data_IF_326802035350
#
_entry.id   IF_326802035350
#
_cell.length_a   1.000
_cell.length_b   1.000
_cell.length_c   1.000
_cell.angle_alpha   90.00
_cell.angle_beta   90.00
_cell.angle_gamma   90.00
#
_symmetry.space_group_name_H-M   'P 1'
#
loop_
_entity.id
_entity.type
_entity.pdbx_description
1 polymer ?
#
# COMPACT_ATOMS: atom_id res chain seq x y z
N UNK A 1 2.91 -4.94 -3.98
CA UNK A 1 2.13 -5.94 -5.16
C UNK A 1 0.79 -7.13 -4.24
N UNK A 2 -0.43 -6.03 -4.30
CA UNK A 2 -1.65 -7.38 -4.49
C UNK A 2 -1.64 -7.94 -5.17
N UNK A 3 -2.07 -9.33 -4.58
CA UNK A 3 -2.35 -10.22 -5.40
C UNK A 3 -3.62 -11.25 -4.46
N UNK A 4 -4.28 -11.81 -5.78
CA UNK A 4 -5.33 -13.10 -5.36
C UNK A 4 -5.53 -13.84 -7.01
N UNK A 5 -5.27 -15.02 -6.63
CA UNK A 5 -5.14 -15.66 -7.71
C UNK A 5 -4.32 -15.37 -8.93
N UNK A 6 -3.19 -14.93 -8.99
CA UNK A 6 -2.60 -14.52 -10.49
C UNK A 6 -1.16 -15.29 -10.38
N UNK A 7 -1.37 -16.98 -10.31
CA UNK A 7 0.04 -17.82 -10.32
C UNK A 7 0.28 -17.90 -11.84
N UNK A 8 -0.39 -17.35 -13.28
CA UNK A 8 -0.06 -17.46 -14.28
C UNK A 8 0.54 -15.78 -15.10
N UNK A 9 0.58 -14.66 -13.87
CA UNK A 9 1.13 -14.09 -14.35
C UNK A 9 2.41 -13.67 -13.49
N UNK A 10 2.25 -14.07 -12.57
CA UNK A 10 3.32 -13.83 -11.42
C UNK A 10 5.08 -13.93 -11.95
N UNK A 11 5.28 -15.38 -12.77
CA UNK A 11 6.49 -15.39 -13.12
C UNK A 11 6.98 -14.05 -13.65
N UNK A 12 6.32 -13.63 -14.70
CA UNK A 12 6.78 -13.03 -15.61
C UNK A 12 6.58 -11.45 -15.11
N UNK A 13 5.72 -10.86 -14.21
CA UNK A 13 6.02 -10.16 -13.09
C UNK A 13 7.04 -9.91 -12.49
N UNK A 14 7.72 -11.16 -11.82
CA UNK A 14 8.51 -11.13 -11.08
C UNK A 14 9.95 -10.68 -11.66
N UNK A 15 9.70 -11.71 -12.59
CA UNK A 15 11.41 -11.50 -13.78
C UNK A 15 11.77 -10.13 -14.28
N UNK A 16 10.56 -8.94 -14.27
CA UNK A 16 10.65 -7.79 -14.63
C UNK A 16 10.86 -7.23 -13.74
N UNK A 17 11.09 -7.17 -12.33
CA UNK A 17 11.16 -6.56 -11.45
C UNK A 17 12.56 -6.03 -11.36
N UNK A 18 12.98 -4.70 -11.51
CA UNK A 18 14.40 -3.91 -11.64
C UNK A 18 15.30 -4.21 -10.79
N UNK A 19 16.91 -4.53 -11.29
CA UNK A 19 18.12 -4.78 -10.82
C UNK A 19 17.76 -3.76 -8.82
N UNK A 20 17.88 -4.07 -7.80
CA UNK A 20 17.94 -3.00 -6.67
C UNK A 20 16.45 -3.25 -6.18
N UNK A 21 15.67 -3.63 -6.81
CA UNK A 21 13.89 -3.39 -6.09
C UNK A 21 14.22 -4.78 -5.42
N UNK A 22 13.19 -4.82 -4.63
CA UNK A 22 12.62 -5.48 -3.59
C UNK A 22 11.16 -5.93 -3.60
N UNK A 23 10.50 -6.57 -4.35
CA UNK A 23 9.00 -7.27 -4.29
C UNK A 23 8.59 -7.44 -3.39
N UNK A 24 7.20 -6.95 -2.79
CA UNK A 24 6.08 -7.24 -1.45
C UNK A 24 5.05 -7.58 -2.35
N UNK A 25 4.67 -9.38 -2.32
CA UNK A 25 3.64 -9.28 -2.74
C UNK A 25 2.92 -9.82 -1.53
N UNK A 26 1.59 -9.18 -1.46
CA UNK A 26 0.75 -9.60 -0.66
C UNK A 26 -0.67 -10.38 -0.90
N UNK A 27 -0.51 -11.81 -0.44
CA UNK A 27 -1.49 -12.83 -1.17
C UNK A 27 -2.63 -12.37 0.01
N UNK A 28 -3.58 -12.50 -1.01
CA UNK A 28 -5.42 -11.71 -0.51
C UNK A 28 -5.92 -13.16 0.01
N UNK A 29 -5.15 -14.41 -0.19
CA UNK A 29 -6.25 -15.24 0.17
C UNK A 29 -6.52 -16.14 -1.08
N UNK A 30 -5.13 -16.12 -1.70
CA UNK A 30 -4.98 -16.91 -3.11
C UNK A 30 -5.37 -18.87 -2.93
N UNK A 31 -5.49 -19.24 -4.03
CA UNK A 31 -6.12 -20.85 -4.14
C UNK A 31 -5.56 -21.46 -4.97
N UNK A 32 -4.56 -20.67 -5.58
CA UNK A 32 -4.17 -21.36 -7.15
C UNK A 32 -2.13 -21.67 -7.12
N UNK A 33 -2.01 -21.04 -5.55
CA UNK A 33 -0.66 -21.19 -5.81
C UNK A 33 0.35 -19.98 -5.97
N UNK A 34 -0.37 -19.08 -5.74
CA UNK A 34 0.43 -17.64 -6.21
C UNK A 34 1.31 -17.49 -4.80
N UNK A 35 1.23 -17.54 -3.56
CA UNK A 35 2.01 -17.67 -2.87
C UNK A 35 3.21 -18.29 -3.20
N UNK A 36 3.19 -19.22 -3.08
CA UNK A 36 4.39 -19.71 -3.25
C UNK A 36 4.91 -19.72 -4.76
N UNK A 37 4.75 -19.87 -5.54
CA UNK A 37 4.93 -19.02 -7.15
C UNK A 37 6.01 -17.87 -6.79
N UNK A 38 5.29 -16.64 -6.12
CA UNK A 38 6.05 -15.53 -5.61
C UNK A 38 7.39 -15.99 -4.55
N UNK A 39 6.87 -16.42 -3.63
CA UNK A 39 8.33 -17.04 -3.29
C UNK A 39 9.41 -17.64 -3.81
N UNK A 40 8.92 -18.52 -4.71
CA UNK A 40 9.93 -19.32 -5.44
C UNK A 40 10.46 -18.29 -6.53
N UNK A 41 10.14 -16.82 -7.02
CA UNK A 41 10.91 -15.87 -7.48
C UNK A 41 11.10 -14.70 -7.03
N UNK A 42 11.43 -15.32 -5.38
CA UNK A 42 12.63 -14.30 -4.55
C UNK A 42 11.94 -13.31 -4.20
N UNK A 43 10.42 -12.80 -4.02
CA UNK A 43 9.59 -12.60 -3.40
C UNK A 43 9.19 -12.46 -1.99
N UNK A 44 9.44 -10.73 -1.76
CA UNK A 44 9.13 -11.47 0.55
C UNK A 44 7.75 -11.64 0.11
N UNK A 45 7.06 -12.75 0.82
CA UNK A 45 5.16 -13.14 0.64
C UNK A 45 4.89 -11.72 2.07
N UNK A 46 3.61 -11.69 1.87
CA UNK A 46 2.78 -10.96 3.21
C UNK A 46 0.97 -12.10 2.86
N UNK A 47 0.89 -12.45 4.06
CA UNK A 47 -0.13 -12.40 4.00
C UNK A 47 -1.62 -11.13 4.65
N UNK A 48 -2.37 -10.87 3.90
CA UNK A 48 -3.24 -9.76 4.09
C UNK A 48 -4.20 -10.82 5.02
N UNK A 49 -4.48 -10.22 6.55
CA UNK A 49 -5.32 -11.23 7.30
C UNK A 49 -6.92 -10.47 6.82
N UNK A 50 -7.01 -9.74 6.22
CA UNK A 50 -8.73 -9.25 5.64
C UNK A 50 -8.36 -9.28 4.12
N UNK A 51 -9.81 -9.62 3.95
CA UNK A 51 -9.79 -9.47 2.53
C UNK A 51 -10.17 -8.48 2.26
N UNK A 52 -9.38 -7.63 0.74
CA UNK A 52 -9.82 -6.33 0.07
C UNK A 52 -8.23 -6.07 -0.59
N UNK A 53 -9.08 -5.37 -1.63
CA UNK A 53 -7.95 -4.64 -2.47
C UNK A 53 -7.00 -3.93 -1.57
N UNK A 54 -7.29 -2.94 -0.75
CA UNK A 54 -6.92 -1.81 0.49
C UNK A 54 -6.39 -2.35 1.21
N UNK A 55 -6.78 -3.73 1.98
CA UNK A 55 -6.07 -4.46 3.00
C UNK A 55 -4.96 -4.63 2.21
N UNK A 56 -4.05 -5.97 1.02
CA UNK A 56 -3.25 -5.65 0.61
C UNK A 56 -2.56 -5.19 0.56
N UNK A 57 -2.93 -3.96 -0.47
CA UNK A 57 -2.19 -2.67 -0.44
C UNK A 57 -1.31 -2.20 0.73
N UNK A 58 -2.30 -2.23 1.88
CA UNK A 58 -2.42 -1.23 3.03
C UNK A 58 -0.92 -2.39 4.40
N UNK A 59 -1.40 -3.68 3.84
CA UNK A 59 -0.04 -4.56 4.27
C UNK A 59 1.38 -4.56 3.95
N UNK A 60 1.39 -4.20 2.55
CA UNK A 60 2.46 -4.33 1.71
C UNK A 60 3.22 -3.23 2.24
N UNK A 61 2.25 -1.94 2.12
CA UNK A 61 2.92 -0.82 3.08
C UNK A 61 3.72 -0.93 4.33
N UNK A 62 2.65 -1.34 5.11
CA UNK A 62 3.77 -1.74 6.58
C UNK A 62 4.78 -2.24 6.09
N UNK A 63 4.52 -3.41 6.13
CA UNK A 63 6.12 -4.83 5.52
C UNK A 63 6.79 -4.09 4.49
N UNK A 64 6.88 -3.01 4.44
CA UNK A 64 7.75 -2.35 3.63
C UNK A 64 8.85 -1.78 4.12
N UNK A 65 10.03 -1.92 3.63
CA UNK A 65 11.48 -0.87 4.79
C UNK A 65 12.07 0.22 4.31
N UNK A 66 12.08 0.09 2.59
CA UNK A 66 12.45 1.47 1.91
C UNK A 66 11.62 2.89 1.91
N UNK A 67 12.49 3.55 1.59
CA UNK A 67 11.96 5.28 2.20
C UNK A 67 11.34 5.60 0.72
N UNK A 68 10.96 4.95 -0.85
CA UNK A 68 9.88 4.94 -1.14
C UNK A 68 8.99 4.02 -1.41
N UNK A 69 8.43 3.71 -1.68
CA UNK A 69 7.36 2.72 -2.06
C UNK A 69 6.71 2.62 -3.56
N UNK A 70 6.53 1.42 -4.30
CA UNK A 70 5.93 1.50 -5.37
C UNK A 70 4.56 0.33 -5.29
N UNK A 71 3.45 0.47 -5.95
CA UNK A 71 2.42 0.05 -6.05
C UNK A 71 2.06 -0.61 -7.42
N UNK A 72 2.47 -1.71 -7.38
CA UNK A 72 2.49 -2.52 -9.40
C UNK A 72 1.01 -3.66 -9.25
N UNK A 73 0.40 -3.79 -9.93
CA UNK A 73 -0.49 -5.15 -9.73
C UNK A 73 0.18 -6.55 -10.52
N UNK A 74 -0.33 -7.53 -9.65
CA UNK A 74 -0.07 -8.58 -10.38
C UNK A 74 -0.46 -9.66 -11.75
N UNK A 75 -0.92 -8.89 -12.04
CA UNK A 75 -1.90 -9.84 -13.52
C UNK A 75 -1.15 -9.20 -14.80
N UNK A 76 -0.12 -8.62 -15.20
CA UNK A 76 1.11 -8.65 -15.95
C UNK A 76 0.24 -7.52 -17.09
N UNK A 77 -0.63 -6.53 -16.39
CA UNK A 77 -1.04 -5.36 -17.24
C UNK A 77 -0.01 -4.14 -17.41
N UNK A 78 0.31 -4.42 -16.74
CA UNK A 78 1.51 -3.59 -15.79
C UNK A 78 3.25 -4.22 -16.14
N UNK A 79 4.02 -3.57 -16.54
CA UNK A 79 5.42 -3.64 -16.57
C UNK A 79 5.95 -3.51 -15.65
N UNK A 80 6.52 -3.92 -14.69
CA UNK A 80 7.35 -3.48 -13.11
C UNK A 80 8.69 -2.93 -13.85
N UNK A 81 9.48 -3.34 -15.05
CA UNK A 81 10.28 -2.97 -15.47
C UNK A 81 10.32 -1.13 -15.71
N UNK A 82 9.04 -0.63 -15.56
CA UNK A 82 8.65 0.76 -15.45
C UNK A 82 8.94 1.41 -14.37
N UNK A 83 8.84 0.49 -12.94
CA UNK A 83 8.61 1.33 -11.95
C UNK A 83 9.75 1.93 -11.73
N UNK A 84 10.90 2.16 -12.22
CA UNK A 84 11.84 3.59 -12.37
C UNK A 84 11.36 4.89 -12.83
N UNK A 85 10.50 4.53 -14.07
CA UNK A 85 10.11 5.96 -14.06
C UNK A 85 8.91 6.32 -13.68
N UNK A 86 8.29 5.66 -12.72
CA UNK A 86 7.18 5.97 -11.85
C UNK A 86 7.81 6.52 -10.76
N UNK A 87 8.78 5.66 -10.44
CA UNK A 87 9.76 6.78 -8.86
C UNK A 87 10.44 7.83 -8.96
N UNK A 88 10.91 7.55 -9.98
CA UNK A 88 12.19 8.91 -10.36
C UNK A 88 11.89 10.31 -9.90
N UNK A 89 10.32 10.79 -10.05
CA UNK A 89 10.61 12.41 -9.61
C UNK A 89 9.73 12.11 -7.98
N UNK A 90 9.90 11.07 -7.61
CA UNK A 90 9.78 11.37 -5.83
C UNK A 90 11.29 10.74 -5.57
N UNK A 91 11.63 10.20 -6.03
CA UNK A 91 13.36 10.37 -5.48
C UNK A 91 14.17 11.49 -5.78
N UNK A 92 13.75 12.18 -6.94
CA UNK A 92 14.18 13.60 -7.29
C UNK A 92 13.47 14.73 -6.46
N UNK A 93 12.61 14.13 -5.64
CA UNK A 93 11.99 15.59 -4.82
C UNK A 93 10.64 16.28 -6.01
N UNK A 94 10.67 15.76 -7.01
CA UNK A 94 9.79 16.84 -7.81
C UNK A 94 8.16 16.53 -7.74
N UNK A 95 8.05 15.33 -6.98
CA UNK A 95 6.40 14.78 -6.96
C UNK A 95 6.40 14.21 -5.50
N UNK A 96 5.39 14.50 -4.82
CA UNK A 96 5.32 13.45 -3.62
C UNK A 96 4.67 12.28 -3.76
N UNK A 97 3.74 12.13 -4.92
CA UNK A 97 2.95 10.85 -5.44
C UNK A 97 2.98 11.01 -7.06
N UNK A 98 3.65 9.66 -7.60
CA UNK A 98 3.56 9.57 -8.96
C UNK A 98 1.94 8.49 -9.12
N UNK A 99 1.60 8.97 -10.22
CA UNK A 99 0.55 7.99 -10.64
C UNK A 99 1.11 7.50 -12.47
N UNK A 100 1.06 6.10 -12.66
CA UNK A 100 1.45 5.72 -13.99
C UNK A 100 0.27 5.83 -14.79
N UNK A 101 0.05 7.02 -15.49
CA UNK A 101 -1.00 6.96 -16.19
C UNK A 101 -1.27 5.58 -17.34
N UNK A 102 -2.25 4.83 -17.49
CA UNK A 102 -2.11 3.81 -18.48
C UNK A 102 -2.51 4.66 -19.88
N UNK A 103 -1.81 4.03 -20.57
CA UNK A 103 -2.03 3.92 -22.21
C UNK A 103 -2.14 2.74 -22.93
N UNK A 104 -3.32 2.29 -23.57
CA UNK A 104 -3.74 1.19 -23.48
C UNK A 104 -2.88 0.65 -25.15
N UNK A 105 -1.87 -0.56 -24.84
CA UNK A 105 -1.32 -1.25 -26.17
C UNK A 105 -1.81 -1.55 -27.35
N UNK A 106 -3.46 -2.29 -26.92
CA UNK A 106 -4.52 -2.69 -27.73
C UNK A 106 -5.67 -1.66 -27.27
N UNK A 107 -6.66 -2.19 -28.22
CA UNK A 107 -8.29 -1.59 -27.52
C UNK A 107 -8.77 -2.72 -26.51
N UNK A 108 -8.21 -4.09 -26.74
CA UNK A 108 -9.07 -4.65 -25.18
C UNK A 108 -8.11 -4.77 -23.90
N UNK A 109 -7.02 -3.83 -24.05
CA UNK A 109 -6.38 -4.02 -22.78
C UNK A 109 -7.24 -2.84 -22.04
N UNK A 110 -8.11 -1.93 -22.38
CA UNK A 110 -8.86 -1.32 -21.62
C UNK A 110 -10.16 -1.13 -21.73
N UNK A 111 -11.40 -1.67 -22.09
CA UNK A 111 -12.54 -1.42 -21.84
C UNK A 111 -13.39 -0.60 -22.16
N UNK A 112 -14.02 0.16 -23.35
CA UNK A 112 -14.65 1.39 -23.17
C UNK A 112 -15.30 1.89 -22.20
N UNK A 113 -16.47 0.81 -21.17
CA UNK A 113 -17.15 1.05 -20.29
C UNK A 113 -16.02 1.55 -19.00
N UNK A 114 -15.06 0.81 -18.80
CA UNK A 114 -13.76 1.09 -17.94
C UNK A 114 -13.19 2.62 -18.13
N UNK A 115 -13.12 2.65 -19.49
CA UNK A 115 -12.80 4.02 -20.13
C UNK A 115 -13.40 5.19 -19.29
N UNK A 116 -14.80 4.93 -19.58
CA UNK A 116 -15.93 6.19 -19.91
C UNK A 116 -15.53 6.28 -17.41
N UNK A 117 -15.57 4.75 -17.13
CA UNK A 117 -16.09 5.07 -15.64
C UNK A 117 -14.67 6.03 -15.15
N UNK A 118 -13.57 5.37 -15.97
CA UNK A 118 -12.27 6.73 -15.15
C UNK A 118 -12.23 8.00 -15.15
N UNK A 119 -12.69 8.27 -16.54
CA UNK A 119 -13.18 9.54 -17.14
C UNK A 119 -14.42 10.18 -16.08
N UNK A 120 -15.39 9.75 -15.57
CA UNK A 120 -16.64 9.95 -14.88
C UNK A 120 -15.53 10.44 -13.11
N UNK A 121 -14.77 9.35 -12.51
CA UNK A 121 -14.25 9.34 -11.44
C UNK A 121 -13.33 10.56 -11.38
N UNK A 122 -12.57 10.66 -12.65
CA UNK A 122 -11.38 11.76 -13.00
C UNK A 122 -12.22 13.48 -12.67
N UNK A 123 -13.17 13.11 -13.34
CA UNK A 123 -14.00 14.49 -13.34
C UNK A 123 -14.70 14.78 -11.83
N UNK A 124 -15.17 13.49 -11.57
CA UNK A 124 -15.72 13.86 -9.93
C UNK A 124 -14.07 14.03 -8.47
N UNK A 125 -12.98 13.12 -9.24
CA UNK A 125 -11.99 14.13 -8.13
C UNK A 125 -11.69 15.40 -8.41
N UNK A 126 -11.76 15.61 -10.12
CA UNK A 126 -11.30 17.35 -10.17
C UNK A 126 -11.72 18.31 -9.28
N UNK A 127 -13.91 17.56 -9.40
CA UNK A 127 -14.52 18.37 -8.87
C UNK A 127 -14.21 18.12 -7.11
N UNK A 128 -13.63 17.73 -6.66
CA UNK A 128 -13.94 17.47 -5.21
C UNK A 128 -12.11 17.93 -4.73
N UNK A 129 -10.83 18.11 -5.31
CA UNK A 129 -9.77 18.52 -5.09
C UNK A 129 -8.88 19.77 -6.11
N UNK A 130 -9.65 20.34 -7.36
CA UNK A 130 -9.18 20.76 -8.69
C UNK A 130 -8.35 20.14 -9.18
N UNK A 131 -7.68 19.15 -9.03
CA UNK A 131 -6.80 18.16 -9.38
C UNK A 131 -7.06 17.68 -11.00
N UNK A 132 -6.02 17.90 -11.98
CA UNK A 132 -6.17 17.82 -13.15
C UNK A 132 -5.78 16.45 -13.56
N UNK A 133 -6.42 15.09 -13.07
CA UNK A 133 -6.11 13.90 -13.27
C UNK A 133 -6.66 13.13 -14.77
N UNK A 134 -5.86 11.99 -15.15
CA UNK A 134 -6.61 11.54 -16.33
C UNK A 134 -7.06 10.17 -16.38
N UNK A 135 -6.42 9.78 -15.13
CA UNK A 135 -6.79 8.16 -14.58
C UNK A 135 -5.82 7.84 -13.40
N UNK A 136 -6.94 7.68 -12.68
CA UNK A 136 -6.23 6.75 -11.36
C UNK A 136 -5.50 5.35 -11.80
N UNK A 137 -4.24 5.21 -12.11
CA UNK A 137 -3.59 4.19 -12.80
C UNK A 137 -3.23 3.53 -11.33
N UNK A 138 -2.81 2.33 -11.82
CA UNK A 138 -2.82 1.16 -10.11
C UNK A 138 -1.08 1.82 -10.24
N UNK A 139 -0.47 1.49 -11.03
CA UNK A 139 1.37 2.15 -10.84
C UNK A 139 1.44 2.91 -10.14
N UNK A 140 1.60 3.55 -8.67
CA UNK A 140 2.32 4.68 -8.04
C UNK A 140 3.20 4.78 -7.25
N UNK A 141 4.33 5.48 -7.04
CA UNK A 141 5.27 6.28 -6.30
C UNK A 141 4.75 6.95 -5.32
N UNK A 142 4.87 6.76 -4.17
CA UNK A 142 5.60 7.51 -3.06
C UNK A 142 6.21 7.58 -2.09
N UNK A 143 7.05 8.33 -1.25
CA UNK A 143 7.42 8.34 0.30
C UNK A 143 6.83 7.09 1.21
N UNK A 144 7.35 6.22 1.29
CA UNK A 144 6.92 5.44 2.68
C UNK A 144 5.99 6.14 3.77
N UNK A 145 6.78 7.03 4.41
CA UNK A 145 6.27 7.71 5.89
C UNK A 145 5.63 8.54 5.39
N UNK A 146 5.12 9.24 4.39
CA UNK A 146 4.33 10.33 4.35
C UNK A 146 3.16 9.20 3.64
N UNK A 147 3.17 8.37 2.64
CA UNK A 147 1.41 7.46 3.10
C UNK A 147 1.50 6.91 3.97
N UNK A 148 2.10 6.93 5.15
CA UNK A 148 1.67 6.44 6.59
C UNK A 148 1.19 7.37 7.07
N UNK A 149 1.44 8.54 7.04
CA UNK A 149 0.99 9.53 7.32
C UNK A 149 -0.30 10.06 7.10
N UNK A 150 -0.85 9.59 5.88
CA UNK A 150 -2.18 10.07 5.32
C UNK A 150 -3.15 9.19 5.89
N UNK A 151 -2.75 8.01 6.84
CA UNK A 151 -3.55 7.73 7.62
C UNK A 151 -4.76 6.57 6.59
N UNK A 152 -4.50 6.18 5.53
CA UNK A 152 -5.80 5.33 4.85
C UNK A 152 -6.64 4.42 5.51
N UNK A 153 -7.60 4.47 5.75
CA UNK A 153 -8.60 3.34 6.40
C UNK A 153 -9.77 2.45 5.70
N UNK A 154 -9.71 2.97 3.92
CA UNK A 154 -10.17 2.16 3.19
C UNK A 154 -9.56 0.83 3.14
N UNK A 155 -10.04 -0.18 3.51
CA UNK A 155 -9.09 -1.25 3.30
C UNK A 155 -9.98 -2.19 1.85
N UNK A 156 -10.88 -1.66 0.96
CA UNK A 156 -11.27 -2.54 0.05
C UNK A 156 -11.10 -1.28 -1.45
N UNK A 157 -12.18 -0.97 -2.47
CA UNK A 157 -11.80 -0.58 -3.59
C UNK A 157 -11.52 0.88 -3.61
N UNK A 158 -11.94 1.39 -2.45
CA UNK A 158 -11.62 2.96 -2.39
C UNK A 158 -10.42 3.34 -2.32
N UNK A 159 -9.40 2.44 -1.20
CA UNK A 159 -8.31 2.76 -0.98
C UNK A 159 -7.08 3.69 -2.11
N UNK A 160 -6.58 3.35 -3.58
CA UNK A 160 -6.63 4.00 -4.55
C UNK A 160 -7.04 5.41 -4.70
N UNK A 161 -8.44 5.55 -4.47
CA UNK A 161 -9.13 6.85 -4.69
C UNK A 161 -8.58 7.94 -3.44
N UNK A 162 -8.76 6.96 -2.22
CA UNK A 162 -8.55 7.71 -1.12
C UNK A 162 -7.18 8.06 -0.76
N UNK A 163 -6.00 7.83 -1.15
CA UNK A 163 -4.82 7.71 -1.41
C UNK A 163 -4.69 9.37 -1.97
N UNK A 164 -5.00 9.60 -3.37
CA UNK A 164 -5.53 10.45 -3.85
C UNK A 164 -5.72 11.79 -3.47
N UNK A 165 -7.12 11.53 -2.79
CA UNK A 165 -7.60 12.34 -1.84
C UNK A 165 -6.96 13.32 -1.02
N UNK A 166 -6.54 12.07 -0.24
CA UNK A 166 -6.18 12.80 1.20
C UNK A 166 -4.46 13.14 0.48
N UNK A 167 -3.76 12.87 -0.05
CA UNK A 167 -2.66 13.44 -0.69
C UNK A 167 -2.95 14.86 -1.70
N UNK A 168 -3.87 14.94 -2.03
CA UNK A 168 -4.58 16.36 -2.45
C UNK A 168 -4.41 17.11 -1.10
N UNK A 169 -5.72 16.83 -0.06
CA UNK A 169 -5.93 17.37 1.31
C UNK A 169 -4.50 17.48 2.17
N UNK A 170 -3.74 17.29 1.57
CA UNK A 170 -2.70 17.61 2.45
C UNK A 170 -1.23 18.52 1.12
N UNK A 171 -1.89 18.93 0.43
CA UNK A 171 -1.01 20.07 -0.48
C UNK A 171 0.21 19.07 -1.25
N UNK A 172 0.18 17.96 -1.50
CA UNK A 172 0.78 17.12 -2.43
C UNK A 172 1.50 17.36 -3.66
N UNK A 173 2.02 17.14 -4.78
CA UNK A 173 2.60 17.32 -5.41
C UNK A 173 2.34 15.94 -6.42
N UNK A 174 1.17 15.70 -6.75
CA UNK A 174 0.31 14.85 -7.76
C UNK A 174 1.43 15.01 -9.37
N UNK A 175 1.28 13.88 -10.25
CA UNK A 175 2.23 13.86 -11.43
C UNK A 175 1.47 12.61 -11.83
N UNK A 176 1.09 12.86 -13.00
CA UNK A 176 1.28 11.51 -13.93
C UNK A 176 2.48 11.10 -14.95
N UNK A 177 2.80 10.03 -14.75
CA UNK A 177 3.85 9.71 -15.82
C UNK A 177 2.99 8.71 -16.96
N UNK A 178 3.32 8.35 -18.10
CA UNK A 178 2.28 7.32 -19.23
C UNK A 178 3.14 6.34 -19.09
N UNK A 179 2.42 5.32 -19.07
CA UNK A 179 2.69 3.75 -18.95
C UNK A 179 2.09 2.93 -19.95
N UNK A 180 2.37 1.96 -20.69
CA UNK A 180 1.68 1.08 -21.34
C UNK A 180 1.10 0.40 -19.85
N UNK A 181 -0.08 -0.29 -20.92
CA UNK A 181 -1.35 -0.94 -20.25
C UNK A 181 -1.40 -2.25 -21.13
N UNK A 182 -1.05 -3.62 -20.73
CA UNK A 182 -1.35 -4.68 -21.71
C UNK A 182 -2.78 -4.93 -21.37
N UNK A 183 -3.46 -6.08 -22.20
CA UNK A 183 -4.29 -6.78 -21.44
C UNK A 183 -3.96 -7.74 -20.37
N UNK A 184 -4.70 -7.83 -19.37
CA UNK A 184 -4.28 -8.58 -17.71
C UNK A 184 -3.93 -10.01 -18.46
N UNK A 185 -3.86 -10.98 -17.38
CA UNK A 185 -3.57 -12.38 -17.74
C UNK A 185 -4.83 -12.99 -16.61
N UNK A 186 -5.75 -13.45 -17.24
CA UNK A 186 -6.65 -13.93 -15.84
C UNK A 186 -8.23 -12.72 -16.01
N UNK A 187 -9.14 -12.71 -15.38
CA UNK A 187 -10.00 -12.11 -14.92
C UNK A 187 -9.82 -11.06 -14.06
N UNK A 188 -10.95 -10.18 -14.15
CA UNK A 188 -10.82 -9.50 -13.10
C UNK A 188 -11.54 -9.47 -11.97
N UNK A 189 -10.98 -9.56 -10.74
CA UNK A 189 -11.66 -9.25 -9.11
C UNK A 189 -12.17 -8.64 -8.53
N UNK A 190 -12.47 -7.84 -9.01
CA UNK A 190 -12.57 -7.01 -8.29
C UNK A 190 -14.05 -6.23 -9.53
N UNK A 191 -14.02 -5.63 -10.97
CA UNK A 191 -15.28 -5.30 -11.54
C UNK A 191 -15.48 -6.57 -12.46
N UNK A 192 -15.76 -7.41 -11.94
CA UNK A 192 -15.61 -8.96 -12.76
C UNK A 192 -17.01 -9.41 -12.83
N UNK A 193 -17.55 -8.94 -11.63
CA UNK A 193 -19.28 -9.35 -11.37
C UNK A 193 -19.88 -7.58 -10.97
N UNK A 194 -21.16 -8.42 -11.57
CA UNK A 194 -22.02 -7.19 -11.25
C UNK A 194 -22.07 -6.37 -9.48
N UNK A 195 -21.55 -7.45 -8.33
CA UNK A 195 -21.62 -7.31 -7.29
C UNK A 195 -20.20 -6.40 -6.91
N UNK A 196 -19.48 -6.77 -7.56
CA UNK A 196 -18.09 -5.99 -7.60
C UNK A 196 -17.72 -4.96 -7.97
N UNK A 197 -18.60 -4.93 -8.99
CA UNK A 197 -18.93 -3.23 -9.88
C UNK A 197 -19.59 -2.26 -8.63
N UNK A 198 -20.64 -3.15 -7.98
CA UNK A 198 -21.55 -2.29 -7.26
C UNK A 198 -20.72 -1.84 -6.04
N UNK A 199 -20.05 -2.29 -5.24
CA UNK A 199 -19.25 -2.65 -4.14
C UNK A 199 -17.88 -1.54 -4.30
N UNK A 200 -17.49 -1.38 -5.29
CA UNK A 200 -16.45 -0.29 -5.96
C UNK A 200 -16.57 0.63 -6.01
N UNK A 201 -18.06 1.19 -6.85
CA UNK A 201 -19.04 2.30 -7.22
C UNK A 201 -19.30 2.87 -5.52
N UNK A 202 -19.67 1.92 -4.91
CA UNK A 202 -20.24 2.47 -3.37
C UNK A 202 -18.97 2.93 -2.48
N UNK A 203 -17.56 2.63 -2.25
CA UNK A 203 -16.91 2.52 -1.57
C UNK A 203 -16.24 3.76 -2.68
N UNK A 204 -15.96 3.81 -3.35
CA UNK A 204 -15.68 5.24 -4.44
C UNK A 204 -16.41 6.72 -4.04
N UNK A 205 -17.78 6.08 -4.07
CA UNK A 205 -18.53 7.41 -3.52
C UNK A 205 -18.02 8.15 -2.42
N UNK A 206 -18.39 6.90 -1.04
CA UNK A 206 -17.72 7.46 0.06
C UNK A 206 -16.68 8.12 0.51
N UNK A 207 -15.71 7.59 -0.29
CA UNK A 207 -14.13 8.29 -0.28
C UNK A 207 -14.37 9.67 -0.58
N UNK A 208 -15.11 10.08 -2.25
CA UNK A 208 -15.68 11.35 -2.99
C UNK A 208 -16.01 12.07 -1.50
N UNK A 209 -17.10 12.00 -0.18
CA UNK A 209 -17.70 12.44 -0.11
C UNK A 209 -17.03 12.44 1.70
N UNK A 210 -15.56 12.40 1.84
CA UNK A 210 -14.97 12.20 3.12
C UNK A 210 -14.86 13.74 3.17
N UNK A 211 -15.12 14.00 4.07
CA UNK A 211 -14.54 15.89 4.65
C UNK A 211 -13.31 16.14 5.07
N UNK A 212 -12.22 17.06 4.35
CA UNK A 212 -11.03 17.26 4.61
C UNK A 212 -11.19 17.74 6.30
N UNK A 213 -10.06 16.59 6.69
CA UNK A 213 -10.52 16.73 8.77
C UNK A 213 -11.17 15.83 9.41
N UNK A 214 -11.71 14.70 8.13
CA UNK A 214 -11.89 13.76 8.99
C UNK A 214 -10.94 12.67 10.05
N UNK A 215 -9.76 12.66 8.39
CA UNK A 215 -8.34 11.92 9.23
C UNK A 215 -7.79 12.20 10.36
N UNK A 216 -8.11 13.76 10.70
CA UNK A 216 -7.42 13.79 11.77
C UNK A 216 -8.02 13.72 13.24
N UNK A 217 -9.26 13.55 13.64
CA UNK A 217 -10.02 13.12 14.82
C UNK A 217 -9.72 11.59 15.52
N UNK A 218 -9.13 11.02 14.45
CA UNK A 218 -8.84 9.47 14.68
C UNK A 218 -7.72 9.23 16.26
N UNK A 219 -7.05 10.46 16.02
CA UNK A 219 -5.49 9.98 16.38
C UNK A 219 -5.41 10.80 17.74
N UNK A 220 -6.75 11.95 18.31
CA UNK A 220 -6.59 12.82 19.41
C UNK A 220 -7.76 12.17 20.83
N UNK A 221 -8.14 10.73 20.63
CA UNK A 221 -8.95 10.46 21.29
C UNK A 221 -8.14 9.35 21.63
N UNK A 222 -6.91 8.92 21.87
CA UNK A 222 -6.36 7.64 22.55
C UNK A 222 -5.64 8.43 23.36
N UNK A 223 -5.38 9.74 23.98
CA UNK A 223 -4.48 10.60 24.71
C UNK A 223 -5.10 11.30 25.71
N UNK A 224 -6.21 11.16 26.80
CA UNK A 224 -6.98 11.98 27.68
C UNK A 224 -7.60 11.09 28.52
N UNK A 225 -7.45 10.50 29.27
CA UNK A 225 -8.10 9.68 30.69
C UNK A 225 -7.50 9.06 31.68
N UNK A 226 -6.89 10.28 32.39
CA UNK A 226 -6.33 10.64 33.98
C UNK A 226 -5.79 11.52 34.67
N UNK A 227 -7.13 12.03 34.84
CA UNK A 227 -7.16 13.10 36.43
C UNK A 227 -8.22 13.15 36.92
N UNK A 228 -8.28 12.84 38.32
CA UNK A 228 -9.66 12.75 38.44
C UNK A 228 -9.43 12.23 40.30
N UNK A 229 -9.27 13.15 41.40
CA UNK A 229 -8.90 12.71 42.14
C UNK A 229 -9.33 12.56 43.18
N UNK A 230 -9.01 11.68 44.92
CA UNK A 230 -9.97 10.55 45.80
C UNK A 230 -9.05 10.06 46.75
N UNK A 231 -9.03 10.86 47.47
CA UNK A 231 -8.61 11.03 49.28
C UNK A 231 -8.43 9.66 49.47
N UNK A 232 -7.82 8.98 50.26
CA UNK A 232 -7.18 9.03 51.98
C UNK A 232 -7.90 7.86 52.52
N UNK A 233 -6.92 7.07 52.89
CA UNK A 233 -7.36 5.86 53.85
C UNK A 233 -6.12 5.40 54.37
N UNK A 234 -5.80 5.29 55.22
CA UNK A 234 -4.66 5.09 56.18
C UNK A 234 -4.65 3.35 56.30
N UNK A 235 -3.90 2.49 56.10
CA UNK A 235 -3.30 1.29 57.68
C UNK A 235 -2.53 0.19 57.30
N UNK A 236 -1.20 0.70 57.89
CA UNK A 236 -0.57 -0.72 58.34
C UNK A 236 -0.05 -1.93 58.01
N UNK A 237 1.31 -1.96 57.70
CA UNK A 237 2.19 -2.96 58.19
C UNK A 237 2.12 -4.43 58.04
N UNK A 238 2.92 -5.09 56.87
CA UNK A 238 3.16 -6.75 57.15
C UNK A 238 4.49 -6.74 56.40
N UNK A 239 5.66 -6.49 57.29
CA UNK A 239 7.08 -7.92 57.09
C UNK A 239 7.22 -8.66 56.51
N UNK A 240 8.62 -9.24 55.65
CA UNK A 240 9.64 -10.14 55.69
C UNK A 240 9.85 -10.30 54.44
N UNK A 241 10.99 -10.09 54.14
CA UNK A 241 12.23 -10.93 54.54
C UNK A 241 12.43 -12.18 53.17
N UNK A 242 13.60 -11.88 52.48
CA UNK A 242 14.55 -12.37 52.24
C UNK A 242 14.60 -14.18 51.26
N UNK A 243 15.86 -13.73 50.32
CA UNK A 243 16.46 -14.75 49.47
C UNK A 243 16.55 -14.47 48.30
N UNK A 244 17.56 -13.89 47.66
CA UNK A 244 18.73 -14.49 47.41
C UNK A 244 19.66 -15.79 46.91
N UNK A 245 20.12 -15.81 46.15
CA UNK A 245 21.23 -16.48 45.13
C UNK A 245 20.69 -16.46 43.45
N UNK A 246 21.65 -16.14 43.10
CA UNK A 246 22.75 -15.88 42.56
C UNK A 246 22.74 -17.30 41.01
N UNK A 247 23.55 -16.98 40.72
CA UNK A 247 24.86 -17.41 39.69
C UNK A 247 24.66 -18.07 38.44
N UNK A 248 24.53 -17.94 37.37
CA UNK A 248 25.82 -17.69 36.74
C UNK A 248 26.33 -17.81 35.01
N UNK A 249 27.16 -17.36 34.58
CA UNK A 249 28.31 -17.62 33.47
C UNK A 249 27.74 -18.39 31.94
N UNK A 250 28.46 -18.18 31.18
CA UNK A 250 29.50 -17.35 31.13
C UNK A 250 29.08 -18.00 29.15
N UNK A 251 29.49 -16.89 28.65
CA UNK A 251 30.86 -16.80 27.22
C UNK A 251 30.59 -17.36 25.87
N UNK A 252 30.70 -16.21 25.40
CA UNK A 252 31.72 -16.02 24.19
C UNK A 252 31.97 -16.79 22.98
N UNK A 253 32.30 -15.54 21.73
CA UNK A 253 32.88 -15.74 20.65
C UNK A 253 31.94 -15.76 19.15
N UNK A 254 31.98 -15.13 18.40
CA UNK A 254 33.24 -14.42 18.03
C UNK A 254 32.91 -14.22 16.37
N UNK A 255 33.55 -12.60 16.33
CA UNK A 255 33.55 -11.82 15.12
C UNK A 255 34.19 -12.41 13.34
N UNK A 256 33.08 -11.78 13.05
CA UNK A 256 33.75 -11.85 11.80
C UNK A 256 33.14 -10.28 10.64
N UNK A 257 33.60 -9.48 10.84
CA UNK A 257 33.27 -8.70 10.14
C UNK A 257 34.46 -8.51 8.29
N UNK A 258 33.39 -8.63 7.60
CA UNK A 258 33.96 -8.04 6.14
C UNK A 258 33.08 -7.00 5.52
N UNK A 259 34.30 -5.96 5.09
CA UNK A 259 34.46 -4.74 4.77
C UNK A 259 34.41 -5.07 2.66
N UNK A 260 33.80 -4.74 1.77
CA UNK A 260 34.26 -4.11 0.61
C UNK A 260 33.39 -3.52 -0.10
N UNK A 261 33.21 -2.49 -0.53
CA UNK A 261 34.18 -1.75 -0.96
C UNK A 261 33.41 -1.17 -2.34
N UNK A 262 33.18 0.18 -2.96
CA UNK A 262 32.91 0.99 -3.70
C UNK A 262 33.72 0.84 -5.07
N UNK A 263 33.22 0.30 -6.12
CA UNK A 263 33.21 0.79 -7.62
C UNK A 263 31.79 1.20 -8.45
#
# INVERSE_FOLDING_TARGET
MPCLDEAAALPWVLDRIPPGWRAIVVDNGSTDGSARIAAEHGAYVVHAPVRGFGAACHAGLLAATADVVCFCDCDGSLDPALLPTVAGPVLDGAADLVLGRRRPTTFRAWPPHARLANLQLARLLHRRTGLRLHDLGPMRAARREDLLALALTDRRSGYPLQMVVRAADADWRIRETPVPYAPRTGRSKVTGTWRGTWHAVRDMTAVLNERAGDGRAGTEKAGDGRAGGGRAGTEQAGNATVGSESAGHAAAGDDSAVTAGAR
#
